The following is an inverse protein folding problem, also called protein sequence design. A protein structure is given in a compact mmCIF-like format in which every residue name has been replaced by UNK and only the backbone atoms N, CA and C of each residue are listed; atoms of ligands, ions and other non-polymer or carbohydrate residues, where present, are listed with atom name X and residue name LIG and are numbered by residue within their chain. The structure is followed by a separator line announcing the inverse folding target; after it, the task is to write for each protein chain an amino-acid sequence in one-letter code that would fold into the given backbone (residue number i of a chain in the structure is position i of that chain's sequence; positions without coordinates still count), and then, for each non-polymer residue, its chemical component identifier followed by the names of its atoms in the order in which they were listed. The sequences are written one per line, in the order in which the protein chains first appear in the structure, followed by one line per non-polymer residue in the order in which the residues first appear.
data_IF_676402215325
#
_entry.id   IF_676402215325
#
_cell.length_a   1.000
_cell.length_b   1.000
_cell.length_c   1.000
_cell.angle_alpha   90.00
_cell.angle_beta   90.00
_cell.angle_gamma   90.00
#
_symmetry.space_group_name_H-M   'P 1'
#
loop_
_entity.id
_entity.type
_entity.pdbx_description
1 polymer ?
#
# COMPACT_ATOMS: atom_id res chain seq x y z
N UNK A 1 25.76 6.15 -13.45
CA UNK A 1 26.32 6.83 -15.00
C UNK A 1 25.77 7.84 -15.19
N UNK A 2 26.54 8.90 -15.71
CA UNK A 2 25.66 9.79 -16.42
C UNK A 2 25.47 9.95 -17.73
N UNK A 3 24.38 10.77 -18.41
CA UNK A 3 24.04 11.11 -19.38
C UNK A 3 23.45 12.38 -19.29
N UNK A 4 23.33 12.93 -20.64
CA UNK A 4 23.33 13.92 -21.25
C UNK A 4 21.95 14.24 -21.66
N UNK A 5 20.93 15.41 -21.36
CA UNK A 5 19.52 15.51 -21.86
C UNK A 5 19.67 17.07 -22.15
N UNK A 6 18.49 17.14 -23.17
CA UNK A 6 17.93 18.12 -23.56
C UNK A 6 16.46 18.30 -23.04
N UNK A 7 16.37 19.56 -22.47
CA UNK A 7 14.89 19.66 -22.03
C UNK A 7 14.08 20.79 -23.52
N UNK A 8 13.01 20.98 -23.57
CA UNK A 8 12.43 22.24 -24.29
C UNK A 8 12.22 23.17 -23.16
N UNK A 9 10.86 24.17 -23.56
CA UNK A 9 10.81 25.21 -22.85
C UNK A 9 9.82 25.03 -21.76
N UNK A 10 9.03 23.72 -21.56
CA UNK A 10 8.32 23.13 -20.71
C UNK A 10 9.04 22.04 -19.98
N UNK A 11 10.32 22.09 -20.17
CA UNK A 11 11.23 21.24 -19.39
C UNK A 11 11.21 19.86 -19.29
N UNK A 12 10.71 19.63 -20.24
CA UNK A 12 10.57 18.01 -21.01
C UNK A 12 11.53 17.40 -21.50
N UNK A 13 12.24 15.99 -20.92
CA UNK A 13 13.60 15.98 -22.25
C UNK A 13 12.76 15.69 -23.36
N UNK A 14 13.54 16.21 -24.19
CA UNK A 14 13.59 15.63 -26.06
C UNK A 14 14.57 14.96 -26.46
N UNK A 15 15.85 14.83 -25.57
CA UNK A 15 16.71 14.27 -26.46
C UNK A 15 17.53 13.58 -25.70
N UNK A 16 18.67 12.81 -25.86
CA UNK A 16 19.13 12.37 -24.18
C UNK A 16 20.70 11.52 -25.00
N UNK A 17 21.63 11.55 -24.99
CA UNK A 17 22.90 11.09 -24.91
C UNK A 17 23.23 10.48 -23.97
N UNK A 18 23.46 8.77 -23.75
CA UNK A 18 23.30 7.64 -23.04
C UNK A 18 24.28 6.97 -23.43
N UNK A 19 25.00 7.10 -24.29
CA UNK A 19 25.65 5.96 -25.27
C UNK A 19 27.35 5.33 -24.29
N UNK A 20 27.95 6.61 -23.45
CA UNK A 20 28.51 6.61 -22.87
C UNK A 20 28.78 8.01 -21.62
N UNK A 21 29.44 7.49 -20.63
CA UNK A 21 29.81 8.83 -19.51
C UNK A 21 30.87 10.14 -20.30
N UNK A 22 31.09 9.56 -21.15
CA UNK A 22 32.29 10.44 -21.54
C UNK A 22 31.45 11.40 -22.54
N UNK A 23 31.10 10.94 -23.71
CA UNK A 23 30.44 11.73 -24.82
C UNK A 23 29.11 12.26 -23.69
N UNK A 24 28.57 11.47 -23.07
CA UNK A 24 27.56 12.61 -22.32
C UNK A 24 28.21 13.89 -21.91
N UNK A 25 29.29 13.38 -21.04
CA UNK A 25 29.84 14.81 -20.42
C UNK A 25 30.49 15.73 -21.20
N UNK A 26 30.98 15.51 -22.58
CA UNK A 26 31.50 16.22 -24.12
C UNK A 26 30.02 16.83 -24.66
N UNK A 27 28.65 15.99 -24.46
CA UNK A 27 27.30 16.53 -25.14
C UNK A 27 26.68 17.84 -24.04
N UNK A 28 26.73 17.48 -22.44
CA UNK A 28 26.49 18.77 -21.77
C UNK A 28 27.19 20.12 -21.80
N UNK A 29 28.53 19.77 -22.36
CA UNK A 29 29.25 21.09 -22.76
C UNK A 29 28.51 22.17 -23.93
N UNK A 30 27.75 21.78 -25.04
CA UNK A 30 27.24 22.45 -25.35
C UNK A 30 25.81 22.86 -24.80
N UNK A 31 25.22 23.98 -25.40
CA UNK A 31 24.10 24.96 -25.03
C UNK A 31 23.07 24.33 -25.24
N UNK A 32 22.16 24.06 -23.77
CA UNK A 32 21.07 23.59 -23.82
C UNK A 32 20.51 22.01 -23.27
N UNK A 33 22.05 21.32 -23.08
CA UNK A 33 22.33 19.89 -22.31
C UNK A 33 22.85 20.40 -20.82
N UNK A 34 21.91 19.63 -20.12
CA UNK A 34 22.09 19.20 -18.91
C UNK A 34 22.56 17.65 -18.51
N UNK A 35 24.07 17.84 -17.77
CA UNK A 35 24.37 16.31 -17.47
C UNK A 35 23.73 16.52 -16.23
N UNK A 36 23.10 14.69 -16.02
CA UNK A 36 22.45 14.09 -14.99
C UNK A 36 22.61 12.53 -15.02
N UNK A 37 22.57 12.42 -13.41
CA UNK A 37 22.79 10.48 -12.90
C UNK A 37 21.81 10.20 -13.86
N UNK A 38 22.22 8.78 -14.52
CA UNK A 38 21.05 8.24 -15.38
C UNK A 38 20.15 6.91 -14.07
N UNK A 39 18.85 7.09 -14.50
CA UNK A 39 17.82 6.19 -13.66
C UNK A 39 17.44 4.60 -14.56
N UNK A 40 18.07 3.73 -13.51
CA UNK A 40 17.70 2.30 -14.31
C UNK A 40 16.15 2.14 -15.36
N UNK A 41 15.34 3.14 -14.22
CA UNK A 41 14.09 3.00 -15.03
C UNK A 41 13.80 4.16 -15.83
N UNK A 42 15.08 4.82 -16.16
CA UNK A 42 14.97 6.02 -17.51
C UNK A 42 14.71 5.04 -19.23
N UNK A 43 14.38 5.49 -19.64
CA UNK A 43 14.25 4.67 -21.29
C UNK A 43 14.05 5.88 -22.04
N UNK A 44 14.74 5.81 -23.23
CA UNK A 44 14.66 7.00 -24.14
C UNK A 44 12.97 6.86 -25.03
N UNK A 45 13.01 5.74 -25.28
CA UNK A 45 11.14 5.86 -26.02
C UNK A 45 10.34 6.31 -25.31
N UNK A 46 10.11 6.16 -23.82
CA UNK A 46 9.48 7.33 -22.86
C UNK A 46 9.83 8.86 -22.57
N UNK A 47 11.21 9.01 -22.85
CA UNK A 47 11.79 10.24 -21.98
C UNK A 47 11.05 11.64 -22.04
N UNK A 48 9.41 11.49 -22.69
CA UNK A 48 9.08 12.83 -22.76
C UNK A 48 8.29 12.79 -21.22
N UNK A 49 8.22 11.30 -20.17
CA UNK A 49 7.62 11.40 -19.39
C UNK A 49 8.65 11.90 -18.29
N UNK A 50 9.58 12.73 -18.63
CA UNK A 50 10.83 12.88 -17.77
C UNK A 50 11.09 14.35 -17.42
N UNK A 51 11.78 14.74 -16.94
CA UNK A 51 12.47 16.09 -16.33
C UNK A 51 13.65 15.74 -15.39
N UNK A 52 13.87 17.29 -15.25
CA UNK A 52 15.20 17.28 -14.33
C UNK A 52 14.69 18.08 -13.25
N UNK A 53 14.61 18.06 -11.95
CA UNK A 53 14.20 18.63 -10.92
C UNK A 53 15.53 19.55 -10.39
N UNK A 54 14.79 21.10 -10.53
CA UNK A 54 15.32 22.00 -10.50
C UNK A 54 16.48 22.11 -9.14
N UNK A 55 15.52 21.42 -7.96
CA UNK A 55 16.10 21.50 -6.21
C UNK A 55 17.53 20.47 -6.26
N UNK A 56 17.48 19.53 -6.90
CA UNK A 56 18.61 18.42 -7.13
C UNK A 56 19.54 18.22 -8.05
N UNK A 57 18.38 18.28 -9.60
CA UNK A 57 19.23 17.97 -10.57
C UNK A 57 18.89 16.71 -10.62
N UNK A 58 17.98 16.17 -10.31
CA UNK A 58 17.84 14.64 -10.83
C UNK A 58 16.65 14.35 -11.20
N UNK A 59 16.75 13.17 -12.18
CA UNK A 59 15.25 12.60 -13.46
C UNK A 59 14.79 12.35 -12.42
N UNK A 60 13.36 13.20 -12.65
CA UNK A 60 11.99 12.50 -12.21
C UNK A 60 10.62 12.50 -13.22
N UNK A 61 9.97 11.93 -13.04
CA UNK A 61 8.50 11.75 -13.73
C UNK A 61 7.97 12.95 -13.44
N UNK A 62 7.66 13.28 -14.62
CA UNK A 62 6.55 14.76 -14.67
C UNK A 62 5.31 14.61 -13.96
N UNK A 63 4.80 13.54 -13.85
CA UNK A 63 3.74 13.49 -12.95
C UNK A 63 3.51 13.61 -11.75
N UNK A 64 4.54 13.08 -11.25
CA UNK A 64 4.81 12.53 -9.44
C UNK A 64 5.76 13.79 -9.15
N UNK A 65 6.30 14.39 -10.13
CA UNK A 65 7.81 15.28 -9.81
C UNK A 65 8.60 14.36 -9.18
N UNK A 66 8.64 12.99 -8.92
CA UNK A 66 9.17 12.48 -7.97
C UNK A 66 10.55 11.18 -8.52
N UNK A 67 11.74 10.78 -8.49
CA UNK A 67 12.53 9.99 -8.62
C UNK A 67 11.68 8.53 -8.70
N UNK A 68 11.98 7.52 -9.62
CA UNK A 68 11.55 5.92 -9.18
C UNK A 68 11.36 5.29 -7.81
N UNK A 69 12.46 5.92 -7.25
CA UNK A 69 12.58 4.94 -5.94
C UNK A 69 11.73 5.68 -4.84
N UNK A 70 11.40 7.30 -4.74
CA UNK A 70 10.72 8.17 -4.35
C UNK A 70 9.42 7.31 -4.24
N UNK A 71 8.57 7.67 -5.72
CA UNK A 71 7.16 7.10 -6.04
C UNK A 71 7.64 5.45 -5.24
N UNK A 72 7.75 4.89 -5.58
CA UNK A 72 8.32 3.51 -4.59
C UNK A 72 8.42 3.58 -3.10
N UNK A 73 9.13 4.74 -2.31
CA UNK A 73 8.89 4.26 -1.27
C UNK A 73 7.67 5.23 -0.56
N UNK A 74 7.07 6.04 -1.88
CA UNK A 74 5.50 6.60 -1.44
C UNK A 74 4.38 5.69 -1.06
N UNK A 75 4.60 4.65 -2.30
CA UNK A 75 3.87 3.66 -2.41
C UNK A 75 3.63 2.58 -1.10
N UNK A 76 5.34 2.23 -0.87
CA UNK A 76 5.02 1.50 0.15
C UNK A 76 4.76 2.07 1.56
N UNK A 77 4.73 2.94 1.58
CA UNK A 77 4.06 3.92 3.06
C UNK A 77 2.99 4.13 2.79
N UNK A 78 2.09 4.23 1.97
CA UNK A 78 0.57 4.58 1.51
C UNK A 78 -0.04 2.54 1.90
N UNK A 79 0.87 1.81 1.33
CA UNK A 79 0.49 0.78 1.49
C UNK A 79 0.55 0.17 3.16
N UNK A 80 1.52 0.34 3.26
CA UNK A 80 1.77 0.47 4.78
C UNK A 80 0.66 0.45 6.17
N UNK A 81 0.43 1.68 5.70
CA UNK A 81 -0.77 2.67 6.32
C UNK A 81 -2.08 2.16 6.06
N UNK A 82 -2.41 1.54 5.23
CA UNK A 82 -3.72 0.67 4.34
C UNK A 82 -3.89 -0.54 4.86
N UNK A 83 -2.79 -1.40 5.13
CA UNK A 83 -2.56 -2.61 5.94
C UNK A 83 -2.83 -2.20 7.28
N UNK A 84 -2.20 -1.48 8.08
CA UNK A 84 -2.14 -1.30 9.22
C UNK A 84 -3.81 -0.88 9.81
N UNK A 85 -4.58 0.08 8.69
CA UNK A 85 -5.59 0.30 8.87
C UNK A 85 -6.30 -1.06 9.34
N UNK A 86 -6.17 -1.76 7.81
CA UNK A 86 -7.17 -3.03 7.85
C UNK A 86 -6.99 -4.34 8.90
N UNK A 87 -6.10 -4.22 9.10
CA UNK A 87 -5.76 -4.72 10.66
C UNK A 87 -5.94 -4.48 11.73
N UNK A 88 -6.23 -3.13 12.14
CA UNK A 88 -6.94 -3.06 13.12
C UNK A 88 -8.39 -2.80 13.45
N UNK A 89 -8.62 -2.74 11.79
CA UNK A 89 -10.13 -3.08 11.79
C UNK A 89 -10.59 -4.67 11.94
N UNK A 90 -9.67 -5.62 11.35
CA UNK A 90 -10.02 -7.09 11.74
C UNK A 90 -9.74 -7.17 13.02
N UNK A 91 -8.77 -6.90 13.90
CA UNK A 91 -8.81 -6.86 15.50
C UNK A 91 -9.88 -6.36 16.19
N UNK A 92 -9.99 -5.23 15.81
CA UNK A 92 -11.82 -4.50 16.84
C UNK A 92 -12.93 -5.64 16.29
N UNK A 93 -13.16 -5.58 14.90
CA UNK A 93 -14.34 -7.31 14.47
C UNK A 93 -14.17 -8.24 15.04
N UNK A 94 -13.19 -8.68 15.02
CA UNK A 94 -12.64 -10.02 15.84
C UNK A 94 -13.38 -9.99 17.56
N UNK A 95 -12.57 -9.09 18.00
CA UNK A 95 -12.97 -8.66 19.81
C UNK A 95 -14.25 -8.05 19.86
N UNK A 96 -15.18 -7.87 18.90
CA UNK A 96 -16.56 -8.11 19.16
C UNK A 96 -17.21 -9.21 18.96
N UNK A 97 -16.44 -9.92 17.95
CA UNK A 97 -17.67 -11.25 17.98
C UNK A 97 -17.23 -11.75 18.96
N UNK A 98 -15.91 -12.27 19.78
CA UNK A 98 -15.68 -12.72 20.93
C UNK A 98 -16.47 -12.33 22.12
N UNK A 99 -16.65 -11.19 22.40
CA UNK A 99 -17.30 -10.39 23.13
C UNK A 99 -19.21 -10.81 22.71
N UNK A 100 -19.31 -10.85 21.97
CA UNK A 100 -20.68 -11.29 21.27
C UNK A 100 -20.87 -13.13 21.52
N UNK A 101 -20.01 -13.60 21.46
CA UNK A 101 -20.07 -15.47 21.69
C UNK A 101 -20.29 -15.73 23.19
N UNK A 102 -19.16 -14.74 23.90
CA UNK A 102 -18.94 -14.88 25.56
C UNK A 102 -20.66 -14.56 25.94
N UNK A 103 -21.47 -13.27 25.40
CA UNK A 103 -22.10 -13.06 26.17
C UNK A 103 -23.91 -13.86 25.64
N UNK A 104 -23.76 -14.59 24.35
CA UNK A 104 -24.40 -15.54 24.07
C UNK A 104 -24.36 -17.13 25.18
N UNK A 105 -23.11 -17.21 25.66
CA UNK A 105 -22.90 -18.26 26.14
C UNK A 105 -23.26 -18.01 28.19
N UNK A 106 -23.20 -16.55 28.40
CA UNK A 106 -23.77 -16.01 29.48
C UNK A 106 -25.52 -16.56 29.69
N UNK A 107 -25.79 -15.65 28.40
CA UNK A 107 -27.49 -15.84 28.23
C UNK A 107 -27.73 -16.95 28.33
N UNK A 108 -27.45 -18.18 27.75
CA UNK A 108 -27.48 -19.83 27.95
C UNK A 108 -27.41 -20.32 29.33
N UNK A 109 -26.02 -19.77 29.98
CA UNK A 109 -26.29 -20.27 31.38
C UNK A 109 -27.41 -19.57 32.16
N UNK A 110 -27.75 -18.55 32.05
CA UNK A 110 -29.05 -17.83 32.81
C UNK A 110 -30.62 -18.52 32.41
N UNK A 111 -30.40 -18.88 31.06
CA UNK A 111 -31.78 -19.60 30.49
C UNK A 111 -31.93 -21.07 30.79
N UNK A 112 -30.81 -21.61 30.98
CA UNK A 112 -31.14 -23.06 31.02
C UNK A 112 -31.65 -23.47 32.46
N UNK A 113 -31.72 -23.31 33.48
CA UNK A 113 -32.42 -23.94 34.47
C UNK A 113 -33.96 -23.51 34.22
N UNK A 114 -34.88 -22.30 33.57
CA UNK A 114 -36.17 -22.29 33.24
C UNK A 114 -36.45 -23.19 32.41
N UNK A 115 -35.93 -23.53 31.71
CA UNK A 115 -36.16 -24.47 30.44
C UNK A 115 -36.52 -26.04 31.09
N UNK A 116 -35.02 -26.32 32.47
CA UNK A 116 -35.55 -27.61 32.85
C UNK A 116 -36.52 -27.68 33.83
N UNK A 117 -37.14 -26.78 34.06
CA UNK A 117 -38.45 -26.30 35.09
C UNK A 117 -39.46 -26.84 34.45
N UNK A 118 -39.68 -26.46 32.95
CA UNK A 118 -40.62 -27.10 32.03
C UNK A 118 -40.87 -28.48 31.54
N UNK A 119 -40.04 -29.02 31.85
CA UNK A 119 -39.75 -30.73 31.83
C UNK A 119 -41.29 -31.43 32.70
N UNK A 120 -42.18 -32.16 32.10
CA UNK A 120 -43.88 -32.42 33.27
C UNK A 120 -42.71 -33.83 33.89
N UNK A 121 -42.79 -33.52 35.16
CA UNK A 121 -42.35 -34.51 35.99
C UNK A 121 -43.86 -35.71 35.31
N UNK A 122 -43.04 -36.44 34.88
CA UNK A 122 -43.63 -37.75 34.40
C UNK A 122 -43.83 -38.49 35.87
N UNK A 123 -44.98 -38.48 36.53
CA UNK A 123 -45.50 -38.84 37.48
C UNK A 123 -46.15 -40.36 36.65
N UNK A 124 -45.13 -41.24 36.13
CA UNK A 124 -45.65 -42.36 36.34
C UNK A 124 -45.78 -42.86 37.62
N UNK A 125 -47.11 -42.59 38.08
CA UNK A 125 -47.39 -43.20 39.81
C UNK A 125 -47.71 -44.64 39.41
N UNK A 126 -46.53 -45.39 39.16
CA UNK A 126 -46.81 -46.68 38.93
C UNK A 126 -47.27 -47.41 40.63
N UNK A 127 -48.78 -47.45 40.34
CA UNK A 127 -49.26 -47.60 41.76
C UNK A 127 -49.13 -49.41 41.81
N UNK A 128 -48.68 -49.22 43.26
CA UNK A 128 -48.10 -50.77 43.51
C UNK A 128 -49.86 -51.28 43.62
N UNK A 129 -49.67 -53.18 43.74
CA UNK A 129 -50.37 -53.68 44.92
C UNK A 129 -52.04 -54.31 43.98
N UNK A 130 -51.99 -55.24 43.49
CA UNK A 130 -52.76 -56.41 43.91
C UNK A 130 -52.61 -57.64 43.07
#
# INVERSE_FOLDING_TARGET
MKIAVRLNEDKIVINTNNTNEKAAKEQAKKEGWTLVESDPAFSIETEYLWTVRESDGLLVHISTGMTPDEEKTQANALLGKNVGTALAAAQDANKKAENAVAGLAQFGKLVAPLLDTTRPSSNTDDGGTK
#
